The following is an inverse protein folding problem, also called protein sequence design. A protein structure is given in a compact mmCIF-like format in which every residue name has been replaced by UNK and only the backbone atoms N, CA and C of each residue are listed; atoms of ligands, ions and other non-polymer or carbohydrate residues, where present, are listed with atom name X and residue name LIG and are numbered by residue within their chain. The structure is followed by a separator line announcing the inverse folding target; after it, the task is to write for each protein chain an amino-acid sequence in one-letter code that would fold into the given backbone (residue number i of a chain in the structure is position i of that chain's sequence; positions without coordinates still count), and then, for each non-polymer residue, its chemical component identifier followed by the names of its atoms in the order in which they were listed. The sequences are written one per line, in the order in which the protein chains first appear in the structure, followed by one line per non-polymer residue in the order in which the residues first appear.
data_IF_721146873470
#
_entry.id   IF_721146873470
#
_cell.length_a   1.000
_cell.length_b   1.000
_cell.length_c   1.000
_cell.angle_alpha   90.00
_cell.angle_beta   90.00
_cell.angle_gamma   90.00
#
_symmetry.space_group_name_H-M   'P 1'
#
loop_
_entity.id
_entity.type
_entity.pdbx_description
1 polymer ?
#
# COMPACT_ATOMS: atom_id res chain seq x y z
N UNK A 1 -17.86 -14.79 32.88
CA UNK A 1 -18.86 -14.99 31.63
C UNK A 1 -19.34 -13.51 31.28
N UNK A 2 -18.35 -13.39 29.90
CA UNK A 2 -19.19 -12.24 28.93
C UNK A 2 -17.74 -12.14 27.48
N UNK A 3 -17.44 -13.27 27.39
CA UNK A 3 -16.33 -12.82 26.02
C UNK A 3 -16.69 -14.04 24.83
N UNK A 4 -17.98 -13.70 24.06
CA UNK A 4 -18.45 -14.81 23.20
C UNK A 4 -19.43 -14.09 22.34
N UNK A 5 -19.59 -13.20 22.20
CA UNK A 5 -20.15 -12.32 21.08
C UNK A 5 -19.40 -11.53 19.71
N UNK A 6 -18.45 -10.97 20.19
CA UNK A 6 -17.67 -10.20 19.29
C UNK A 6 -16.47 -10.92 18.57
N UNK A 7 -16.88 -12.24 18.35
CA UNK A 7 -16.11 -12.99 17.14
C UNK A 7 -16.97 -13.22 16.41
N UNK A 8 -17.97 -13.29 16.42
CA UNK A 8 -19.17 -13.72 15.21
C UNK A 8 -19.62 -12.40 13.76
N UNK A 9 -18.81 -11.52 14.45
CA UNK A 9 -18.88 -10.48 13.43
C UNK A 9 -17.79 -10.18 12.65
N UNK A 10 -16.92 -10.09 13.43
CA UNK A 10 -15.48 -10.39 12.10
C UNK A 10 -15.47 -11.25 11.01
N UNK A 11 -16.16 -12.38 11.22
CA UNK A 11 -15.90 -13.32 10.15
C UNK A 11 -16.49 -12.96 8.74
N UNK A 12 -18.07 -11.75 9.09
CA UNK A 12 -18.82 -11.50 7.69
C UNK A 12 -18.15 -10.29 6.80
N UNK A 13 -16.85 -9.53 7.74
CA UNK A 13 -16.79 -8.95 6.61
C UNK A 13 -15.32 -8.69 6.14
N UNK A 14 -14.41 -10.11 6.18
CA UNK A 14 -13.77 -10.62 5.46
C UNK A 14 -14.04 -11.97 4.26
N UNK A 15 -15.50 -12.42 4.86
CA UNK A 15 -16.08 -12.95 3.82
C UNK A 15 -16.94 -12.27 2.50
N UNK A 16 -17.44 -11.09 2.77
CA UNK A 16 -17.81 -10.14 1.92
C UNK A 16 -16.99 -9.61 0.65
N UNK A 17 -15.72 -9.85 0.99
CA UNK A 17 -14.64 -8.97 -0.14
C UNK A 17 -13.76 -10.45 -0.93
N UNK A 18 -14.13 -11.55 -0.58
CA UNK A 18 -13.98 -13.01 -1.31
C UNK A 18 -14.38 -13.66 -2.06
N UNK A 19 -16.16 -13.03 -2.09
CA UNK A 19 -16.99 -13.65 -2.99
C UNK A 19 -16.84 -13.08 -4.66
N UNK A 20 -16.51 -11.88 -4.43
CA UNK A 20 -17.23 -10.64 -5.40
C UNK A 20 -15.63 -10.92 -7.15
N UNK A 21 -14.87 -11.54 -6.32
CA UNK A 21 -13.57 -11.65 -7.12
C UNK A 21 -13.63 -13.13 -8.13
N UNK A 22 -13.97 -13.77 -7.96
CA UNK A 22 -13.54 -15.27 -8.40
C UNK A 22 -15.01 -15.68 -9.60
N UNK A 23 -15.80 -14.44 -10.23
CA UNK A 23 -17.24 -14.69 -11.09
C UNK A 23 -15.91 -13.63 -12.45
N UNK A 24 -15.29 -13.03 -12.30
CA UNK A 24 -14.86 -12.46 -13.49
C UNK A 24 -13.75 -13.04 -14.51
N UNK A 25 -13.61 -14.57 -14.26
CA UNK A 25 -12.59 -15.50 -15.26
C UNK A 25 -13.40 -16.11 -16.12
N UNK A 26 -14.65 -16.19 -16.23
CA UNK A 26 -15.16 -17.24 -17.35
C UNK A 26 -16.22 -16.36 -17.92
N UNK A 27 -16.09 -16.05 -19.55
CA UNK A 27 -17.12 -15.15 -20.23
C UNK A 27 -17.28 -14.42 -21.56
N UNK A 28 -16.50 -15.26 -22.68
CA UNK A 28 -16.69 -14.63 -23.75
C UNK A 28 -15.95 -13.95 -24.81
N UNK A 29 -15.33 -13.66 -25.86
CA UNK A 29 -15.03 -14.88 -26.62
C UNK A 29 -16.32 -14.36 -28.07
N UNK A 30 -15.28 -13.73 -28.81
CA UNK A 30 -15.25 -13.64 -30.38
C UNK A 30 -16.17 -12.12 -30.86
N UNK A 31 -15.63 -11.57 -32.44
CA UNK A 31 -16.08 -11.18 -33.58
C UNK A 31 -16.27 -10.17 -33.12
N UNK A 32 -16.25 -8.91 -34.52
CA UNK A 32 -16.57 -9.40 -36.09
C UNK A 32 -16.47 -8.27 -36.61
N UNK A 33 -15.74 -8.32 -37.79
CA UNK A 33 -15.41 -6.96 -38.49
C UNK A 33 -16.74 -6.85 -39.32
N UNK A 34 -16.55 -4.87 -39.39
CA UNK A 34 -16.61 -4.12 -40.38
C UNK A 34 -18.73 -4.05 -40.79
N UNK A 35 -18.78 -3.13 -41.44
CA UNK A 35 -19.88 -2.43 -42.29
C UNK A 35 -20.69 -1.57 -41.74
N UNK A 36 -20.48 -0.11 -42.23
CA UNK A 36 -21.45 0.76 -43.58
C UNK A 36 -22.59 1.14 -42.58
N UNK A 37 -23.00 2.30 -42.43
CA UNK A 37 -23.67 3.42 -42.98
C UNK A 37 -24.74 3.69 -41.50
N UNK A 38 -24.22 4.87 -41.15
CA UNK A 38 -25.20 5.64 -40.13
C UNK A 38 -25.43 7.22 -40.81
N UNK A 39 -26.60 7.66 -40.85
CA UNK A 39 -26.58 9.56 -41.45
C UNK A 39 -25.66 9.95 -40.53
N UNK A 40 -25.87 11.43 -41.04
CA UNK A 40 -25.15 12.56 -40.75
C UNK A 40 -25.89 12.70 -39.26
N UNK A 41 -25.15 12.92 -38.39
CA UNK A 41 -25.91 13.73 -37.13
C UNK A 41 -25.60 15.30 -36.72
N UNK A 42 -26.60 15.67 -36.72
CA UNK A 42 -26.65 17.35 -36.68
C UNK A 42 -25.42 17.32 -35.68
N UNK A 43 -25.24 18.91 -36.47
CA UNK A 43 -24.09 19.65 -35.35
C UNK A 43 -24.17 20.21 -34.03
N UNK A 44 -23.97 19.14 -32.99
CA UNK A 44 -23.65 19.94 -31.72
C UNK A 44 -22.90 21.36 -31.47
N UNK A 45 -23.28 21.80 -30.52
CA UNK A 45 -22.42 22.80 -30.48
C UNK A 45 -21.60 22.88 -29.72
N UNK A 46 -20.40 23.26 -29.99
CA UNK A 46 -18.83 23.42 -29.19
C UNK A 46 -18.89 22.47 -28.00
N UNK A 47 -17.34 21.88 -29.36
CA UNK A 47 -16.68 21.09 -28.08
C UNK A 47 -15.61 22.23 -27.20
N UNK A 48 -15.90 21.88 -25.56
CA UNK A 48 -15.47 22.48 -24.55
C UNK A 48 -13.65 21.87 -24.45
N UNK A 49 -12.94 22.53 -24.52
CA UNK A 49 -11.85 22.47 -24.43
C UNK A 49 -10.90 20.64 -22.88
N UNK A 50 -10.85 20.34 -23.10
CA UNK A 50 -10.17 19.66 -21.99
C UNK A 50 -9.55 20.36 -20.90
N UNK A 51 -9.85 20.57 -19.79
CA UNK A 51 -9.60 20.85 -18.68
C UNK A 51 -8.03 20.58 -18.59
N UNK A 52 -7.36 21.57 -17.89
CA UNK A 52 -5.86 21.18 -17.43
C UNK A 52 -6.00 19.87 -16.37
N UNK A 53 -4.88 19.01 -16.31
CA UNK A 53 -4.83 17.63 -15.40
C UNK A 53 -4.88 18.47 -13.63
N UNK A 54 -5.85 17.95 -12.91
CA UNK A 54 -5.91 18.58 -11.85
C UNK A 54 -4.65 17.96 -11.04
N UNK A 55 -3.80 18.85 -10.70
CA UNK A 55 -2.61 18.25 -9.65
C UNK A 55 -3.24 17.31 -8.87
N UNK A 56 -2.74 16.10 -8.81
CA UNK A 56 -2.60 15.09 -7.74
C UNK A 56 -2.48 15.75 -6.27
N UNK A 57 -3.42 16.02 -5.65
CA UNK A 57 -3.39 16.24 -4.05
C UNK A 57 -1.77 15.49 -3.68
N UNK A 58 -1.28 16.00 -2.92
CA UNK A 58 -0.06 15.91 -1.80
C UNK A 58 -1.11 15.67 -1.01
N UNK A 59 -0.86 14.22 -0.76
CA UNK A 59 -1.67 13.94 0.57
C UNK A 59 -1.07 14.41 1.61
N UNK A 60 -2.42 15.53 1.97
CA UNK A 60 -1.98 16.18 3.72
C UNK A 60 -1.86 15.40 4.54
N UNK A 61 -0.90 14.96 5.44
CA UNK A 61 -0.70 14.29 6.25
C UNK A 61 -1.43 14.02 7.10
N UNK A 62 -2.50 13.39 7.68
CA UNK A 62 -3.61 13.02 9.01
C UNK A 62 -3.40 14.19 9.90
N UNK A 63 -3.90 14.99 10.35
CA UNK A 63 -4.02 15.50 11.66
C UNK A 63 -3.74 14.78 12.84
N UNK A 64 -4.60 13.73 12.79
CA UNK A 64 -4.34 12.10 13.70
C UNK A 64 -3.61 10.84 13.27
N UNK A 65 -2.32 10.71 13.46
CA UNK A 65 -1.71 9.65 13.72
C UNK A 65 -0.29 9.38 13.98
N UNK A 66 0.57 8.56 13.86
CA UNK A 66 2.05 7.97 13.53
C UNK A 66 2.83 7.33 12.88
N UNK A 67 3.91 7.12 12.98
CA UNK A 67 5.15 7.47 11.98
C UNK A 67 5.74 5.65 12.48
N UNK A 68 6.27 4.99 11.54
CA UNK A 68 7.53 4.07 11.29
C UNK A 68 8.97 4.66 10.92
N UNK A 69 9.68 4.71 10.89
CA UNK A 69 10.38 5.37 10.47
C UNK A 69 12.13 3.96 10.20
N UNK A 70 12.79 4.14 8.84
CA UNK A 70 13.74 3.71 8.47
C UNK A 70 15.00 4.10 8.55
N UNK A 71 16.03 4.23 9.24
CA UNK A 71 17.36 4.53 9.27
C UNK A 71 18.02 3.48 8.84
N UNK A 72 19.03 4.02 7.72
CA UNK A 72 19.82 2.45 6.95
C UNK A 72 21.16 3.31 6.88
N UNK A 73 22.54 2.86 6.94
CA UNK A 73 23.94 3.64 6.86
C UNK A 73 24.24 3.02 5.18
N UNK A 74 24.55 4.39 4.23
CA UNK A 74 25.03 3.98 3.01
C UNK A 74 24.14 3.43 1.77
N UNK A 75 23.03 3.52 1.77
CA UNK A 75 22.02 3.06 0.72
C UNK A 75 22.49 2.89 -0.35
N UNK A 76 22.21 1.86 -1.24
CA UNK A 76 22.82 1.90 -3.19
C UNK A 76 21.70 3.28 -3.49
N UNK A 77 21.91 3.56 -4.86
CA UNK A 77 21.09 4.35 -5.31
C UNK A 77 20.10 3.61 -5.93
N UNK A 78 18.96 4.31 -5.89
CA UNK A 78 17.55 3.25 -5.87
C UNK A 78 17.02 2.33 -4.96
N UNK A 79 17.29 2.40 -3.89
CA UNK A 79 17.12 1.23 -3.02
C UNK A 79 15.45 1.12 -2.83
N UNK A 80 15.06 0.06 -2.43
CA UNK A 80 14.31 -0.19 -2.26
C UNK A 80 13.84 -0.86 -1.34
N UNK A 81 12.66 -0.14 -0.29
CA UNK A 81 11.89 -0.82 0.84
C UNK A 81 10.58 -1.11 1.17
N UNK A 82 10.85 -2.44 1.78
CA UNK A 82 8.98 -3.23 1.95
C UNK A 82 8.63 -3.37 3.87
N UNK A 83 7.93 -2.89 4.23
CA UNK A 83 7.53 -3.55 5.74
C UNK A 83 6.60 -4.65 5.41
N UNK A 84 6.85 -5.52 5.84
CA UNK A 84 6.42 -7.13 5.97
C UNK A 84 5.57 -7.19 7.81
N UNK A 85 4.63 -7.84 7.52
CA UNK A 85 3.62 -7.98 9.16
C UNK A 85 3.76 -10.00 9.03
N UNK A 86 4.13 -10.24 10.51
CA UNK A 86 4.11 -11.85 10.81
C UNK A 86 3.05 -12.15 10.82
N UNK A 87 2.14 -13.04 10.48
CA UNK A 87 0.71 -13.54 11.17
C UNK A 87 1.19 -14.90 12.10
N UNK A 88 -0.03 -15.45 12.80
CA UNK A 88 0.23 -16.07 13.71
C UNK A 88 0.88 -16.98 13.91
N UNK A 89 0.96 -17.94 12.18
CA UNK A 89 1.77 -18.62 12.05
C UNK A 89 3.46 -18.57 12.07
N UNK A 90 3.47 -17.73 12.03
CA UNK A 90 5.26 -16.84 11.49
C UNK A 90 5.58 -16.59 10.35
N UNK A 91 4.53 -16.63 9.26
CA UNK A 91 5.03 -16.19 8.17
C UNK A 91 4.65 -14.74 8.06
N UNK A 92 5.64 -14.39 7.04
CA UNK A 92 6.17 -13.15 7.01
C UNK A 92 5.14 -12.61 5.22
N UNK A 93 4.47 -11.49 5.69
CA UNK A 93 3.47 -11.16 4.28
C UNK A 93 3.89 -9.49 4.13
N UNK A 94 3.92 -9.15 2.81
CA UNK A 94 3.96 -7.44 2.83
C UNK A 94 2.85 -6.87 3.20
N UNK A 95 2.86 -5.47 3.54
CA UNK A 95 2.17 -4.67 3.97
C UNK A 95 1.89 -3.44 2.51
N UNK A 96 0.48 -3.99 1.86
CA UNK A 96 -0.09 -3.39 0.57
C UNK A 96 0.35 -1.81 0.82
N UNK A 97 0.98 -1.43 0.43
CA UNK A 97 0.76 0.39 0.33
C UNK A 97 2.04 1.19 1.10
N UNK A 98 2.82 -0.28 1.44
CA UNK A 98 4.37 0.28 2.56
C UNK A 98 5.38 -0.27 2.00
N UNK A 99 5.59 0.01 0.69
CA UNK A 99 6.76 -0.31 0.25
C UNK A 99 6.90 1.42 -0.81
N UNK A 100 8.45 1.09 -1.57
CA UNK A 100 8.26 2.49 -2.08
C UNK A 100 10.01 2.64 -2.13
N UNK A 101 10.93 3.74 -2.61
CA UNK A 101 12.27 4.31 -2.57
C UNK A 101 11.78 4.99 -0.98
N UNK A 102 13.72 5.10 -0.84
CA UNK A 102 13.84 5.80 0.51
C UNK A 102 13.36 7.51 0.07
N UNK A 103 13.21 8.54 1.30
CA UNK A 103 12.46 9.59 1.17
C UNK A 103 13.51 10.51 0.27
N UNK A 104 12.52 11.59 -0.85
CA UNK A 104 13.52 12.30 -1.32
C UNK A 104 14.15 13.25 -0.51
N UNK A 105 14.91 13.99 -1.21
CA UNK A 105 16.34 14.49 -0.05
C UNK A 105 16.56 14.03 1.38
N UNK A 106 16.30 12.77 1.78
CA UNK A 106 16.80 11.65 2.81
C UNK A 106 17.17 10.87 2.07
N UNK A 107 18.47 10.45 1.70
CA UNK A 107 18.98 9.45 1.19
C UNK A 107 19.25 7.90 1.67
N UNK A 108 19.39 8.36 3.42
CA UNK A 108 19.08 7.09 3.95
C UNK A 108 17.82 6.75 5.31
N UNK A 109 17.21 7.44 4.57
CA UNK A 109 15.69 7.50 5.66
C UNK A 109 14.34 7.00 4.50
N UNK A 110 13.75 5.92 5.35
CA UNK A 110 11.89 6.10 4.96
C UNK A 110 11.23 6.35 5.84
N UNK A 111 9.71 7.20 5.44
CA UNK A 111 8.72 6.79 6.62
C UNK A 111 7.15 6.53 6.06
N UNK A 112 6.59 6.03 6.64
CA UNK A 112 5.19 5.42 6.62
C UNK A 112 4.61 5.80 8.00
N UNK A 113 3.72 6.36 6.91
CA UNK A 113 2.60 7.04 8.30
C UNK A 113 1.52 5.43 8.82
N UNK A 114 0.95 5.65 10.00
CA UNK A 114 0.59 4.81 10.74
C UNK A 114 -1.18 5.41 10.96
N UNK A 115 -1.92 4.98 10.83
CA UNK A 115 -3.25 5.00 11.23
C UNK A 115 -3.69 4.82 12.34
N UNK A 116 -4.60 5.58 13.65
CA UNK A 116 -4.83 5.10 14.73
C UNK A 116 -5.72 3.51 14.86
N UNK A 117 -6.11 3.20 13.73
CA UNK A 117 -6.84 1.54 13.83
C UNK A 117 -5.83 0.56 13.73
N UNK A 118 -4.24 1.18 13.82
CA UNK A 118 -3.44 -0.31 13.68
C UNK A 118 -2.39 0.14 14.85
N UNK A 119 -2.91 1.19 15.83
CA UNK A 119 -2.09 1.01 16.71
C UNK A 119 -1.64 -0.50 17.36
N UNK A 120 -0.22 -0.66 18.00
CA UNK A 120 0.27 -1.48 18.96
C UNK A 120 0.31 -3.10 18.15
N UNK A 121 -0.25 -2.90 16.77
CA UNK A 121 -0.08 -3.86 16.22
C UNK A 121 0.97 -4.70 15.84
N UNK A 122 1.34 -5.93 15.66
CA UNK A 122 2.83 -6.26 15.34
C UNK A 122 2.91 -7.99 15.71
N UNK A 123 4.18 -8.34 15.08
CA UNK A 123 5.15 -7.87 15.14
C UNK A 123 5.28 -7.94 13.26
N UNK A 124 5.48 -6.80 12.74
CA UNK A 124 6.22 -5.91 11.71
C UNK A 124 8.00 -5.68 11.31
N UNK A 125 8.44 -5.92 10.49
CA UNK A 125 9.61 -5.65 10.17
C UNK A 125 10.09 -4.80 8.70
N UNK A 126 11.35 -4.06 8.82
CA UNK A 126 11.63 -3.78 7.81
C UNK A 126 12.50 -4.84 6.60
N UNK A 127 12.29 -4.34 5.38
CA UNK A 127 13.19 -5.17 4.34
C UNK A 127 13.92 -4.40 2.89
N UNK A 128 14.97 -4.30 3.34
CA UNK A 128 15.78 -3.64 2.03
C UNK A 128 16.17 -3.76 0.62
N UNK A 129 15.63 -3.71 -0.27
CA UNK A 129 16.31 -4.10 -1.80
C UNK A 129 17.52 -3.19 -2.13
N UNK A 130 18.41 -3.90 -3.23
CA UNK A 130 18.62 -2.84 -3.83
C UNK A 130 18.12 -2.28 -5.06
N UNK A 131 17.00 -2.58 -5.26
CA UNK A 131 16.13 -1.88 -6.56
C UNK A 131 14.36 -2.12 -5.93
N UNK A 132 14.02 -1.77 -6.70
CA UNK A 132 12.35 -2.77 -6.93
C UNK A 132 12.51 -3.65 -8.08
N UNK A 133 12.11 -5.07 -6.97
CA UNK A 133 12.92 -6.13 -7.52
C UNK A 133 13.59 -6.50 -7.90
N UNK A 134 14.41 -5.73 -6.83
CA UNK A 134 16.20 -6.20 -6.46
C UNK A 134 16.66 -7.78 -5.86
N UNK A 135 18.10 -7.57 -5.31
CA UNK A 135 18.46 -8.83 -4.16
C UNK A 135 17.77 -7.67 -3.05
N UNK A 136 17.63 -9.06 -2.54
CA UNK A 136 17.45 -8.39 -0.94
C UNK A 136 18.74 -7.88 0.17
N UNK A 137 19.00 -6.97 0.78
CA UNK A 137 20.11 -6.50 0.92
C UNK A 137 19.98 -6.76 2.83
N UNK A 138 19.00 -6.28 3.36
CA UNK A 138 19.16 -6.58 4.71
C UNK A 138 17.37 -6.49 5.23
N UNK A 139 17.22 -7.35 6.92
CA UNK A 139 16.54 -7.21 7.29
C UNK A 139 16.24 -6.49 8.78
N UNK A 140 15.57 -5.59 9.11
CA UNK A 140 15.63 -5.12 10.47
C UNK A 140 15.44 -6.37 11.45
N UNK A 141 15.23 -5.75 12.78
CA UNK A 141 14.35 -6.76 13.74
C UNK A 141 13.11 -6.83 13.94
N UNK A 142 12.12 -7.46 14.57
CA UNK A 142 11.35 -7.42 14.38
C UNK A 142 10.55 -6.50 15.22
N UNK A 143 9.29 -5.47 15.09
CA UNK A 143 8.90 -3.97 15.63
C UNK A 143 7.73 -4.32 16.29
N UNK A 144 6.72 -3.64 17.18
CA UNK A 144 5.57 -3.31 17.17
C UNK A 144 5.38 -1.75 16.72
N UNK A 145 4.02 -1.58 15.88
CA UNK A 145 3.62 -0.44 15.40
C UNK A 145 3.36 0.39 16.99
N UNK A 146 3.56 1.78 16.73
CA UNK A 146 3.01 2.90 17.61
C UNK A 146 1.81 2.76 18.05
N UNK A 147 1.91 3.07 19.80
CA UNK A 147 0.47 3.01 20.39
C UNK A 147 -0.39 4.37 20.70
N UNK A 148 0.50 5.27 19.82
CA UNK A 148 -0.58 6.42 20.07
C UNK A 148 -0.44 7.31 19.05
N UNK A 149 -1.00 8.78 19.17
CA UNK A 149 -0.92 9.55 18.00
C UNK A 149 0.68 10.31 18.42
N UNK A 150 0.99 10.80 16.94
CA UNK A 150 2.76 11.41 17.19
C UNK A 150 3.61 10.62 17.52
N UNK A 151 3.89 9.58 18.15
CA UNK A 151 4.72 8.49 18.42
C UNK A 151 5.44 7.85 16.80
N UNK A 152 6.90 8.40 17.19
CA UNK A 152 7.92 7.98 15.98
C UNK A 152 8.44 6.37 16.30
N UNK A 153 8.44 5.09 15.48
CA UNK A 153 8.99 4.14 15.53
C UNK A 153 10.28 4.66 14.67
N UNK A 154 11.43 5.25 15.39
CA UNK A 154 12.76 4.72 14.61
C UNK A 154 13.46 3.34 14.66
N UNK A 155 13.60 2.60 13.51
CA UNK A 155 14.42 1.29 13.65
C UNK A 155 14.86 1.63 12.16
N UNK A 156 16.36 1.07 13.27
CA UNK A 156 17.70 1.02 12.04
C UNK A 156 18.30 -0.04 11.62
N UNK A 157 18.27 -0.38 10.37
CA UNK A 157 19.50 -1.24 9.35
C UNK A 157 21.07 -1.22 8.90
N UNK A 158 21.08 -1.71 9.34
CA UNK A 158 22.83 -2.14 8.79
C UNK A 158 22.96 -2.78 7.84
N UNK A 159 23.57 -2.24 6.76
CA UNK A 159 23.57 -2.65 5.20
C UNK A 159 25.35 -3.36 6.03
N UNK A 160 25.19 -4.44 4.77
CA UNK A 160 26.59 -5.46 5.10
C UNK A 160 28.19 -4.87 4.38
#
# INVERSE_FOLDING_TARGET
MLHTRSRRLFIAFIMALVLTAFFMLLGGGRGTVAGGGLPPRPDDPTATPPAPPIPTATAVPPTNGAAIRLHTSKPSAGAWTVVQWQNEHGNWYEVEGWRGHLDEGQADMKTWWVYPTNYGQGPFRWVLYTSQNGKQLAVSDPFILPTRNGQIINVEVELP
#
